data_IF_337995366461
#
_entry.id   IF_337995366461
#
_cell.length_a   1.000
_cell.length_b   1.000
_cell.length_c   1.000
_cell.angle_alpha   90.00
_cell.angle_beta   90.00
_cell.angle_gamma   90.00
#
_symmetry.space_group_name_H-M   'P 1'
#
loop_
_entity.id
_entity.type
_entity.pdbx_description
1 polymer ?
#
# COMPACT_ATOMS: atom_id res chain seq x y z
N UNK A 1 -7.16 40.20 -1.57
CA UNK A 1 -6.02 39.10 -0.35
C UNK A 1 -5.02 38.12 -1.54
N UNK A 2 -4.25 38.43 -2.22
CA UNK A 2 -3.22 37.29 -2.38
C UNK A 2 -2.94 35.96 -1.12
N UNK A 3 -3.19 35.07 -1.37
CA UNK A 3 -2.87 33.99 -0.57
C UNK A 3 -0.92 33.12 -0.50
N UNK A 4 -0.24 34.00 -0.13
CA UNK A 4 1.01 33.60 -0.06
C UNK A 4 0.63 31.76 -0.57
N UNK A 5 1.98 31.67 -1.71
CA UNK A 5 2.60 30.31 -2.10
C UNK A 5 2.73 29.65 -0.36
N UNK A 6 1.93 28.37 -0.30
CA UNK A 6 2.54 27.34 0.30
C UNK A 6 4.01 27.19 0.41
N UNK A 7 4.97 27.58 1.98
CA UNK A 7 6.09 26.71 1.49
C UNK A 7 6.01 25.24 1.48
N UNK A 8 6.54 24.87 0.13
CA UNK A 8 6.54 23.67 -0.08
C UNK A 8 7.52 22.93 0.40
N UNK A 9 7.45 21.31 1.14
CA UNK A 9 8.59 20.92 1.73
C UNK A 9 9.16 20.41 0.14
N UNK A 10 10.49 21.15 0.40
CA UNK A 10 11.47 20.79 -0.83
C UNK A 10 11.41 19.50 -1.77
N UNK A 11 10.98 19.35 -2.85
CA UNK A 11 11.06 17.93 -3.30
C UNK A 11 12.61 17.59 -3.69
N UNK A 12 13.59 18.52 -3.57
CA UNK A 12 15.10 17.86 -3.15
C UNK A 12 15.37 17.27 -1.69
N UNK A 13 14.18 17.59 -0.38
CA UNK A 13 14.24 17.20 0.35
C UNK A 13 13.87 15.46 0.51
N UNK A 14 13.12 14.88 -0.01
CA UNK A 14 13.06 13.61 -0.49
C UNK A 14 14.56 12.77 -0.83
N UNK A 15 15.19 12.01 0.87
CA UNK A 15 15.88 11.03 0.43
C UNK A 15 15.30 9.51 0.92
N UNK A 16 15.41 8.55 -0.43
CA UNK A 16 14.45 7.50 -0.34
C UNK A 16 15.27 6.86 1.08
N UNK A 17 14.51 5.92 2.18
CA UNK A 17 14.58 5.34 2.98
C UNK A 17 16.07 4.39 2.93
N UNK A 18 16.82 4.05 3.54
CA UNK A 18 18.04 3.16 3.56
C UNK A 18 16.89 1.74 3.77
N UNK A 19 16.95 0.82 3.26
CA UNK A 19 16.52 -0.31 3.12
C UNK A 19 15.20 -0.46 2.01
N UNK A 20 14.97 0.59 1.80
CA UNK A 20 13.05 0.58 1.09
C UNK A 20 14.01 0.40 -0.78
N UNK A 21 12.84 -0.15 -0.58
CA UNK A 21 13.12 -1.02 -2.41
C UNK A 21 11.41 -1.39 -3.00
N UNK A 22 11.34 -0.92 -4.27
CA UNK A 22 10.18 -0.25 -4.53
C UNK A 22 10.25 -1.58 -5.85
N UNK A 23 9.22 -2.28 -6.27
CA UNK A 23 9.30 -3.13 -7.34
C UNK A 23 7.76 -2.78 -7.92
N UNK A 24 8.11 -2.02 -8.90
CA UNK A 24 7.44 -1.05 -10.07
C UNK A 24 6.78 -2.24 -10.64
N UNK A 25 5.03 -3.20 -10.59
CA UNK A 25 4.09 -4.17 -11.65
C UNK A 25 3.40 -3.28 -12.73
N UNK A 26 3.15 -3.62 -13.32
CA UNK A 26 2.02 -3.65 -14.46
C UNK A 26 0.65 -2.51 -14.12
N UNK A 27 0.38 -3.43 -12.56
CA UNK A 27 -0.99 -2.29 -12.13
C UNK A 27 -0.81 -1.38 -10.67
N UNK A 28 -0.02 -2.18 -9.73
CA UNK A 28 0.30 -1.65 -8.57
C UNK A 28 2.34 -1.54 -8.69
N UNK A 29 2.64 -1.02 -7.30
CA UNK A 29 3.91 -1.07 -7.09
C UNK A 29 3.69 -1.65 -5.19
N UNK A 30 4.65 -3.05 -5.12
CA UNK A 30 4.78 -3.17 -4.30
C UNK A 30 6.10 -3.34 -3.80
N UNK A 31 6.46 -2.98 -1.83
CA UNK A 31 7.57 -3.00 -1.27
C UNK A 31 8.35 -4.05 -0.67
N UNK A 32 9.68 -3.90 -1.03
CA UNK A 32 10.79 -4.98 0.16
C UNK A 32 11.27 -3.41 1.10
N UNK A 33 11.31 -4.35 2.48
CA UNK A 33 11.37 -3.18 3.60
C UNK A 33 13.01 -3.96 4.27
N UNK A 34 13.76 -3.58 3.74
CA UNK A 34 15.37 -4.49 4.16
C UNK A 34 15.68 -3.83 5.27
N UNK A 35 16.10 -4.71 6.09
CA UNK A 35 16.87 -4.28 7.36
C UNK A 35 17.97 -5.87 8.06
N UNK A 36 18.99 -5.33 8.40
CA UNK A 36 20.01 -6.33 8.94
C UNK A 36 19.86 -8.10 7.89
N UNK A 37 19.36 -7.96 7.05
CA UNK A 37 19.54 -9.10 6.36
C UNK A 37 18.05 -10.19 6.08
N UNK A 38 17.17 -9.58 6.65
CA UNK A 38 16.23 -9.45 6.53
C UNK A 38 15.27 -8.62 6.03
N UNK A 39 13.64 -8.61 5.49
CA UNK A 39 13.06 -7.84 5.00
C UNK A 39 10.91 -8.61 4.80
N UNK A 40 10.49 -7.68 4.88
CA UNK A 40 9.87 -7.48 4.67
C UNK A 40 8.79 -7.47 3.36
N UNK A 41 7.49 -7.66 3.04
CA UNK A 41 6.98 -7.01 1.44
C UNK A 41 5.80 -6.51 2.56
N UNK A 42 5.57 -5.06 1.65
CA UNK A 42 4.36 -4.37 1.14
C UNK A 42 3.52 -4.85 0.59
N UNK A 43 2.57 -5.63 0.59
CA UNK A 43 1.75 -6.25 -0.96
C UNK A 43 2.77 -7.37 -1.93
N UNK A 44 2.22 -7.61 -2.55
CA UNK A 44 2.71 -9.06 -3.35
C UNK A 44 2.48 -8.71 -4.97
N UNK A 45 1.85 -8.04 -5.25
CA UNK A 45 2.25 -7.20 -6.33
C UNK A 45 0.90 -8.32 -7.64
N UNK A 46 0.94 -8.30 -8.75
CA UNK A 46 -0.21 -8.44 -9.53
C UNK A 46 0.52 -10.05 -10.28
N UNK A 47 -0.17 -11.01 -10.62
CA UNK A 47 0.39 -11.96 -11.30
C UNK A 47 0.64 -12.07 -12.46
N UNK A 48 2.24 -12.81 -12.04
CA UNK A 48 2.85 -12.72 -13.13
C UNK A 48 4.36 -11.94 -13.05
N UNK A 49 4.12 -11.25 -11.81
CA UNK A 49 5.16 -10.24 -11.43
C UNK A 49 6.32 -10.70 -10.87
N UNK A 50 6.34 -12.05 -10.49
CA UNK A 50 7.38 -13.10 -9.23
C UNK A 50 8.58 -12.79 -10.19
N UNK A 51 9.08 -12.59 -11.37
CA UNK A 51 10.02 -12.20 -11.83
C UNK A 51 10.48 -11.17 -11.61
N UNK A 52 9.98 -10.31 -11.21
CA UNK A 52 10.75 -9.14 -10.62
C UNK A 52 10.93 -9.08 -9.06
N UNK A 53 9.85 -9.75 -8.15
CA UNK A 53 10.33 -10.15 -6.93
C UNK A 53 11.95 -10.87 -6.79
N UNK A 54 11.78 -12.17 -7.74
CA UNK A 54 13.29 -12.67 -7.38
C UNK A 54 14.31 -12.20 -8.21
N UNK A 55 14.41 -11.34 -9.18
CA UNK A 55 15.00 -10.59 -9.48
C UNK A 55 15.55 -9.29 -8.57
N UNK A 56 15.16 -8.60 -7.69
CA UNK A 56 15.26 -7.84 -6.58
C UNK A 56 15.72 -8.55 -5.55
N UNK A 57 15.53 -9.85 -5.06
CA UNK A 57 16.03 -10.07 -3.67
C UNK A 57 17.81 -10.44 -4.45
N UNK A 58 17.23 -10.76 -5.39
CA UNK A 58 18.77 -11.97 -5.87
C UNK A 58 19.77 -10.25 -5.94
N UNK A 59 19.35 -9.15 -6.84
CA UNK A 59 20.41 -7.92 -6.81
C UNK A 59 20.72 -7.65 -5.14
N UNK A 60 20.01 -7.63 -4.31
CA UNK A 60 20.46 -7.44 -2.78
C UNK A 60 20.96 -8.42 -2.02
N UNK A 61 21.32 -9.88 -2.51
CA UNK A 61 21.93 -11.06 -2.28
C UNK A 61 20.47 -11.52 -0.93
N UNK A 62 19.71 -11.47 -1.22
CA UNK A 62 18.84 -11.88 -0.07
C UNK A 62 18.13 -13.40 -1.15
N UNK A 63 17.95 -14.64 0.17
CA UNK A 63 17.36 -15.65 0.02
C UNK A 63 15.50 -15.45 -0.24
N UNK A 64 14.91 -16.23 -0.80
CA UNK A 64 13.44 -16.16 -0.09
C UNK A 64 13.29 -16.28 1.31
N UNK A 65 13.72 -17.32 2.19
CA UNK A 65 14.22 -17.17 3.76
C UNK A 65 14.02 -15.79 4.26
N UNK A 66 14.89 -14.89 3.56
CA UNK A 66 15.29 -13.31 4.06
C UNK A 66 13.84 -12.90 4.09
N UNK A 67 12.54 -13.22 3.28
CA UNK A 67 11.18 -12.65 3.53
C UNK A 67 10.93 -13.10 4.86
N UNK A 68 10.73 -12.51 6.12
CA UNK A 68 10.13 -12.68 7.40
C UNK A 68 8.03 -12.39 7.04
N UNK A 69 7.79 -11.46 6.76
CA UNK A 69 6.13 -11.49 6.57
C UNK A 69 6.12 -10.43 5.09
N UNK A 70 4.86 -10.72 4.44
CA UNK A 70 4.09 -9.95 3.60
C UNK A 70 2.79 -9.39 4.34
N UNK A 71 3.06 -7.87 4.40
CA UNK A 71 1.96 -7.01 4.99
C UNK A 71 1.18 -6.46 3.88
N UNK A 72 0.01 -7.36 3.88
CA UNK A 72 -0.80 -6.72 2.93
C UNK A 72 -1.50 -5.16 3.47
N UNK A 73 -1.57 -3.96 2.58
CA UNK A 73 -2.32 -3.04 2.24
C UNK A 73 -4.08 -3.13 2.41
N UNK A 74 -4.56 -4.33 1.28
CA UNK A 74 -5.66 -4.55 0.86
C UNK A 74 -5.65 -5.63 0.33
N UNK A 75 -6.72 -6.10 -0.06
CA UNK A 75 -6.46 -7.55 -0.82
C UNK A 75 -7.32 -7.50 -2.20
N UNK A 76 -7.28 -6.80 -3.04
CA UNK A 76 -7.41 -6.10 -4.61
C UNK A 76 -6.43 -7.22 -5.13
N UNK A 77 -6.47 -7.72 -6.27
CA UNK A 77 -5.78 -8.75 -7.29
C UNK A 77 -4.58 -8.12 -7.37
N UNK A 78 -4.28 -7.26 -7.53
CA UNK A 78 -3.00 -6.29 -8.33
C UNK A 78 -2.20 -6.47 -6.66
N UNK A 79 -2.81 -6.35 -5.54
CA UNK A 79 -1.63 -6.40 -4.51
C UNK A 79 -1.96 -7.99 -3.82
N UNK A 80 -2.25 -8.65 -4.27
CA UNK A 80 -2.48 -10.19 -3.87
C UNK A 80 -2.50 -11.44 -5.29
N UNK A 81 -2.39 -10.83 -5.84
CA UNK A 81 -2.11 -11.71 -7.20
C UNK A 81 -1.00 -12.61 -6.99
N UNK A 82 -0.06 -12.38 -6.68
CA UNK A 82 1.43 -13.49 -6.10
C UNK A 82 1.53 -13.89 -4.97
N UNK A 83 0.16 -13.75 -3.92
CA UNK A 83 0.22 -13.85 -2.67
C UNK A 83 0.62 -15.36 -1.55
N UNK A 84 -0.10 -16.19 -2.85
CA UNK A 84 -0.28 -17.99 -2.47
C UNK A 84 1.39 -18.29 -2.94
N UNK A 85 1.73 -17.61 -4.18
CA UNK A 85 2.96 -18.13 -4.40
C UNK A 85 4.00 -17.49 -3.63
N UNK A 86 4.28 -16.26 -3.56
CA UNK A 86 5.15 -15.29 -2.56
C UNK A 86 5.05 -16.14 -0.96
N UNK A 87 4.09 -16.73 -0.24
CA UNK A 87 3.57 -17.39 0.89
C UNK A 87 4.70 -18.43 0.64
N UNK A 88 4.01 -19.76 -0.29
CA UNK A 88 4.97 -21.00 -0.52
C UNK A 88 6.44 -21.01 -0.63
N UNK A 89 6.86 -19.78 -1.61
CA UNK A 89 8.29 -19.79 -1.85
C UNK A 89 9.36 -19.62 -0.58
N UNK A 90 8.42 -18.31 0.46
CA UNK A 90 9.49 -17.87 1.19
C UNK A 90 9.21 -18.10 2.57
N UNK A 91 8.20 -18.84 2.59
CA UNK A 91 7.77 -19.65 4.13
C UNK A 91 7.61 -18.26 4.76
N UNK A 92 6.94 -16.69 4.47
CA UNK A 92 6.20 -15.68 4.95
C UNK A 92 5.30 -15.81 5.76
N UNK A 93 4.83 -15.52 6.92
CA UNK A 93 3.86 -14.77 7.40
C UNK A 93 3.28 -13.96 6.48
N UNK A 94 1.57 -14.35 6.29
CA UNK A 94 1.10 -13.19 5.78
C UNK A 94 -0.29 -12.31 6.83
N UNK A 95 0.06 -10.95 6.72
CA UNK A 95 -0.53 -10.26 7.77
C UNK A 95 -1.84 -9.16 6.71
N UNK A 96 -3.03 -9.21 7.61
CA UNK A 96 -4.10 -8.04 6.93
C UNK A 96 -4.68 -7.90 7.93
N UNK A 97 -5.67 -7.38 7.80
CA UNK A 97 -6.88 -6.48 8.43
C UNK A 97 -7.84 -7.68 8.16
N UNK A 98 -8.65 -8.58 9.28
CA UNK A 98 -9.58 -9.21 9.57
C UNK A 98 -10.72 -8.82 8.37
N UNK A 99 -11.39 -7.68 7.97
CA UNK A 99 -11.73 -7.48 6.79
C UNK A 99 -11.62 -7.57 5.33
N UNK A 100 -10.34 -7.81 5.28
CA UNK A 100 -9.97 -8.55 4.01
C UNK A 100 -9.86 -9.92 3.66
N UNK A 101 -9.98 -10.72 4.60
CA UNK A 101 -10.50 -12.24 4.53
C UNK A 101 -11.09 -12.60 3.24
N UNK A 102 -12.43 -11.88 2.88
CA UNK A 102 -12.87 -12.12 2.03
C UNK A 102 -12.71 -11.62 1.03
N UNK A 103 -11.85 -10.73 -0.06
CA UNK A 103 -11.32 -10.22 -0.68
C UNK A 103 -9.89 -11.05 -0.65
N UNK A 104 -9.24 -11.64 -0.19
CA UNK A 104 -8.37 -12.68 -0.48
C UNK A 104 -8.81 -13.65 -0.67
N UNK A 105 -9.58 -14.55 0.18
CA UNK A 105 -10.60 -15.98 -0.31
C UNK A 105 -11.08 -15.81 -1.99
N UNK A 106 -11.02 -14.55 -2.48
CA UNK A 106 -11.32 -14.45 -3.52
C UNK A 106 -13.58 -14.16 -3.64
N UNK A 107 -14.16 -13.72 -2.19
CA UNK A 107 -15.09 -13.37 -2.35
C UNK A 107 -15.00 -12.28 -2.30
N UNK A 108 -16.27 -11.48 -2.98
CA UNK A 108 -16.07 -10.19 -3.07
C UNK A 108 -16.82 -9.47 -2.45
N UNK A 109 -16.98 -8.99 -1.34
CA UNK A 109 -17.84 -8.03 -0.13
C UNK A 109 -18.40 -6.67 -1.31
N UNK A 110 -18.48 -6.37 -2.34
CA UNK A 110 -19.17 -5.58 -2.91
C UNK A 110 -20.75 -5.20 -3.19
N UNK A 111 -21.03 -4.34 -2.80
CA UNK A 111 -22.74 -4.31 -2.83
C UNK A 111 -22.99 -2.66 -3.45
N UNK A 112 -24.58 -3.48 -3.95
CA UNK A 112 -24.96 -1.73 -5.04
C UNK A 112 -24.58 -2.15 -6.23
N UNK A 113 -24.23 -1.04 -6.79
CA UNK A 113 -23.82 -0.61 -7.94
C UNK A 113 -22.09 -1.40 -8.54
N UNK A 114 -21.38 -1.19 -6.66
CA UNK A 114 -19.61 -1.47 -6.85
C UNK A 114 -19.96 -3.05 -7.25
N UNK A 115 -20.86 -4.15 -7.12
CA UNK A 115 -21.29 -5.40 -7.60
C UNK A 115 -20.65 -5.84 -8.79
N UNK A 116 -20.53 -5.04 -10.12
CA UNK A 116 -19.70 -5.14 -11.52
C UNK A 116 -18.40 -5.19 -11.35
N UNK A 117 -17.90 -4.46 -9.73
CA UNK A 117 -16.61 -4.50 -9.83
C UNK A 117 -16.05 -5.83 -9.62
N UNK A 118 -17.30 -6.53 -8.75
CA UNK A 118 -16.49 -7.88 -7.87
C UNK A 118 -16.35 -9.11 -8.80
N UNK A 119 -17.65 -8.79 -9.97
CA UNK A 119 -17.22 -9.74 -11.22
C UNK A 119 -16.44 -9.43 -12.14
N UNK A 120 -15.84 -8.40 -12.36
CA UNK A 120 -14.43 -7.80 -13.09
C UNK A 120 -13.60 -8.67 -12.56
N UNK A 121 -13.20 -8.75 -11.13
CA UNK A 121 -12.52 -8.88 -10.18
C UNK A 121 -12.36 -10.58 -10.27
N UNK A 122 -13.42 -11.52 -10.18
CA UNK A 122 -13.67 -12.45 -10.12
C UNK A 122 -13.21 -13.49 -11.75
N UNK A 123 -13.64 -12.47 -12.94
CA UNK A 123 -13.16 -13.27 -13.96
C UNK A 123 -11.97 -12.79 -14.28
N UNK A 124 -10.79 -11.47 -13.57
CA UNK A 124 -9.82 -11.47 -14.02
C UNK A 124 -9.48 -12.32 -12.97
N UNK A 125 -9.17 -12.91 -11.58
CA UNK A 125 -8.96 -13.80 -10.81
C UNK A 125 -8.90 -15.20 -11.73
N UNK A 126 -9.62 -15.95 -12.07
CA UNK A 126 -10.25 -16.96 -13.14
C UNK A 126 -9.21 -16.77 -14.12
N UNK A 127 -9.06 -15.79 -14.86
CA UNK A 127 -7.91 -15.75 -15.83
C UNK A 127 -6.67 -15.97 -15.73
N UNK A 128 -6.24 -15.44 -14.58
CA UNK A 128 -5.22 -15.29 -14.11
C UNK A 128 -4.56 -16.49 -13.13
N UNK A 129 -5.56 -17.12 -12.82
CA UNK A 129 -5.67 -18.31 -12.23
C UNK A 129 -4.82 -17.64 -10.60
N UNK A 130 -5.53 -16.75 -10.22
CA UNK A 130 -5.69 -16.89 -8.67
C UNK A 130 -5.71 -17.74 -7.74
N UNK A 131 -4.65 -17.54 -6.71
CA UNK A 131 -4.77 -18.80 -5.59
C UNK A 131 -5.26 -18.02 -4.43
N UNK A 132 -6.21 -17.97 -3.60
CA UNK A 132 -6.09 -17.78 -2.36
C UNK A 132 -5.20 -18.34 -1.44
N UNK A 133 -4.46 -17.24 -0.39
CA UNK A 133 -3.73 -17.88 0.76
C UNK A 133 -4.62 -17.23 2.19
N UNK A 134 -4.32 -18.10 2.88
CA UNK A 134 -4.15 -18.18 4.53
C UNK A 134 -3.53 -16.81 5.09
N UNK A 135 -4.47 -15.75 5.38
CA UNK A 135 -3.79 -14.78 6.43
C UNK A 135 -3.53 -15.46 7.91
N UNK A 136 -2.30 -14.94 8.28
CA UNK A 136 -2.12 -16.03 9.17
C UNK A 136 -2.37 -14.95 10.44
N UNK A 137 -1.51 -13.81 10.17
CA UNK A 137 -2.29 -12.65 11.50
C UNK A 137 -2.47 -11.76 11.22
N UNK A 138 -3.75 -10.92 12.16
CA UNK A 138 -5.06 -10.15 11.60
C UNK A 138 -4.23 -8.82 12.34
N UNK A 139 -4.23 -7.52 11.60
CA UNK A 139 -3.93 -6.57 11.65
C UNK A 139 -5.06 -5.69 12.50
N UNK A 140 -4.38 -5.03 13.47
CA UNK A 140 -5.47 -4.14 14.28
C UNK A 140 -4.84 -2.43 14.41
N UNK A 141 -5.56 -1.42 14.19
CA UNK A 141 -5.42 -0.07 14.17
C UNK A 141 -4.29 0.12 15.53
N UNK A 142 -3.36 1.29 15.52
CA UNK A 142 -2.41 1.25 16.02
C UNK A 142 -1.19 -0.09 16.46
N UNK A 143 -1.37 -0.95 15.74
CA UNK A 143 -0.59 -2.15 16.21
C UNK A 143 0.88 -2.26 15.92
N UNK A 144 2.07 -1.87 16.52
CA UNK A 144 3.48 -2.24 16.50
C UNK A 144 3.91 -3.38 15.61
N UNK A 145 4.49 -3.36 14.67
CA UNK A 145 4.82 -4.42 13.94
C UNK A 145 6.49 -4.57 13.99
N UNK A 146 7.18 -5.42 14.23
CA UNK A 146 8.88 -5.29 14.78
C UNK A 146 9.28 -5.48 13.11
N UNK A 147 9.10 -4.61 12.40
CA UNK A 147 9.65 -4.76 11.27
C UNK A 147 10.15 -3.51 10.59
N UNK A 148 11.46 -3.36 10.36
CA UNK A 148 11.77 -2.25 9.75
C UNK A 148 12.20 -0.89 10.56
N UNK A 149 12.56 -0.89 11.79
CA UNK A 149 12.38 -0.57 13.06
C UNK A 149 11.35 0.58 13.31
N UNK A 150 10.17 -0.70 13.08
CA UNK A 150 8.63 -0.44 13.79
C UNK A 150 7.89 0.06 13.10
N UNK A 151 6.75 -0.72 12.23
CA UNK A 151 5.77 0.27 11.61
C UNK A 151 4.43 0.03 12.40
N UNK A 152 3.82 0.99 12.35
CA UNK A 152 2.21 1.05 12.86
C UNK A 152 1.72 1.07 12.01
N UNK A 153 0.30 0.07 12.08
CA UNK A 153 -0.69 -0.05 11.32
C UNK A 153 -1.33 0.79 11.98
N UNK A 154 -1.80 1.29 10.27
CA UNK A 154 -3.04 2.36 10.27
C UNK A 154 -4.05 2.24 9.63
N UNK A 155 -4.82 1.90 10.13
CA UNK A 155 -6.62 1.71 9.42
C UNK A 155 -7.38 2.50 8.62
N UNK A 156 -7.04 2.55 7.85
CA UNK A 156 -8.02 3.45 6.49
C UNK A 156 -8.31 2.95 5.76
N UNK A 157 -9.98 2.62 6.57
CA UNK A 157 -11.13 2.13 5.41
C UNK A 157 -11.84 3.25 4.77
N UNK A 158 -11.99 2.49 3.06
CA UNK A 158 -12.82 3.49 2.26
C UNK A 158 -12.89 2.77 0.63
N UNK A 159 -11.05 3.00 0.46
CA UNK A 159 -11.25 1.61 -1.02
C UNK A 159 -11.66 0.13 -0.73
N UNK A 160 -10.88 -0.43 0.17
CA UNK A 160 -11.71 -1.38 0.88
C UNK A 160 -11.80 -1.29 2.76
N UNK A 161 -12.66 -2.27 3.21
CA UNK A 161 -13.58 -1.79 4.83
C UNK A 161 -12.03 -2.21 5.50
N UNK A 162 -11.06 -3.24 5.21
CA UNK A 162 -9.85 -3.73 5.37
C UNK A 162 -8.84 -2.56 5.33
N UNK A 163 -8.67 -1.65 4.39
CA UNK A 163 -7.92 -0.87 4.13
C UNK A 163 -6.77 -0.78 4.67
N UNK A 164 -5.20 -1.21 5.23
CA UNK A 164 -4.37 -0.21 6.33
C UNK A 164 -3.10 0.25 5.01
N UNK A 165 -2.99 1.70 5.73
CA UNK A 165 -1.25 2.12 5.60
C UNK A 165 -0.66 1.08 6.75
N UNK A 166 0.63 1.98 6.59
CA UNK A 166 2.10 1.26 7.59
C UNK A 166 3.07 2.55 7.82
N UNK A 167 2.53 3.02 9.00
CA UNK A 167 3.45 4.22 8.99
C UNK A 167 4.94 3.98 9.56
N UNK A 168 5.95 4.30 9.18
CA UNK A 168 7.08 4.16 9.99
C UNK A 168 7.73 5.92 10.55
N UNK A 169 7.77 5.68 12.14
CA UNK A 169 8.00 6.49 12.92
C UNK A 169 9.41 6.79 12.96
N UNK A 170 10.42 6.44 12.27
CA UNK A 170 12.08 6.03 12.35
C UNK A 170 11.78 7.02 11.19
N UNK A 171 11.13 6.68 9.63
CA UNK A 171 11.83 7.55 8.55
C UNK A 171 10.47 8.94 8.46
N UNK A 172 9.80 8.86 9.20
CA UNK A 172 8.40 9.64 9.29
C UNK A 172 7.61 9.62 7.76
N UNK A 173 7.17 8.61 7.09
CA UNK A 173 6.80 8.05 5.99
C UNK A 173 5.80 6.85 6.25
N UNK A 174 4.60 7.23 5.45
CA UNK A 174 3.56 6.33 5.18
C UNK A 174 3.34 5.63 3.99
N UNK A 175 3.08 4.74 4.08
CA UNK A 175 2.62 3.71 2.93
C UNK A 175 1.42 3.99 3.09
N UNK A 176 0.33 4.23 1.97
CA UNK A 176 -0.99 4.83 1.94
C UNK A 176 -1.74 3.84 1.56
N UNK A 177 -0.88 2.58 0.82
CA UNK A 177 -1.69 1.99 0.39
C UNK A 177 -2.65 2.99 -1.16
N UNK A 178 -4.18 2.17 -1.33
CA UNK A 178 -4.84 2.79 -2.22
C UNK A 178 -5.52 3.91 -2.09
N UNK A 179 -4.90 5.09 -1.19
CA UNK A 179 -5.93 6.20 -0.46
C UNK A 179 -5.32 7.06 -1.84
N UNK A 180 -4.94 7.05 -2.62
CA UNK A 180 -4.52 7.62 -4.00
C UNK A 180 -3.67 7.09 -4.79
N UNK A 181 -3.86 7.34 -6.14
CA UNK A 181 -2.56 7.10 -6.97
C UNK A 181 -2.05 8.28 -7.64
N UNK A 182 -0.90 8.19 -8.40
CA UNK A 182 -0.06 9.47 -8.49
C UNK A 182 0.47 8.87 -10.04
N UNK A 183 0.19 9.30 -11.13
CA UNK A 183 0.82 8.48 -11.97
C UNK A 183 0.68 9.89 -13.21
N UNK A 184 1.28 9.97 -14.15
CA UNK A 184 1.71 11.02 -15.40
C UNK A 184 1.59 12.51 -14.83
N UNK A 185 2.38 12.66 -14.05
CA UNK A 185 2.10 14.34 -13.04
C UNK A 185 0.89 14.47 -12.57
N UNK A 186 -0.16 13.51 -12.58
CA UNK A 186 -1.10 13.80 -11.85
C UNK A 186 -1.43 13.06 -11.19
N UNK A 187 -2.40 12.96 -10.01
CA UNK A 187 -3.32 12.72 -8.65
C UNK A 187 -4.50 12.36 -9.06
N UNK A 188 -4.82 10.81 -8.55
CA UNK A 188 -6.09 10.34 -8.54
C UNK A 188 -6.78 9.95 -7.57
N UNK A 189 -8.11 10.02 -7.33
CA UNK A 189 -8.32 9.11 -6.18
C UNK A 189 -8.86 8.02 -6.85
N UNK A 190 -9.36 6.44 -6.08
CA UNK A 190 -9.43 5.45 -6.54
C UNK A 190 -10.74 5.63 -7.52
N UNK A 191 -11.29 4.38 -8.34
CA UNK A 191 -11.99 4.72 -8.71
C UNK A 191 -13.76 4.65 -8.12
N UNK A 192 -14.58 5.01 -8.09
CA UNK A 192 -15.76 4.81 -7.23
C UNK A 192 -15.85 3.67 -7.12
N UNK A 193 -16.31 2.97 -8.02
CA UNK A 193 -16.84 1.50 -8.60
C UNK A 193 -15.51 0.66 -7.93
N UNK A 194 -14.45 1.03 -7.28
CA UNK A 194 -13.11 -0.08 -6.86
C UNK A 194 -13.09 0.43 -5.35
N UNK A 195 -14.16 1.05 -4.53
CA UNK A 195 -14.42 1.00 -3.35
C UNK A 195 -15.54 0.46 -2.52
N UNK A 196 -15.12 -0.61 -2.08
CA UNK A 196 -15.92 -1.33 -1.16
C UNK A 196 -16.46 -0.55 -0.06
N UNK A 197 -16.08 0.23 0.80
CA UNK A 197 -16.56 0.89 1.88
C UNK A 197 -16.47 3.01 1.52
N UNK A 198 -16.78 2.98 0.31
CA UNK A 198 -16.67 5.07 0.15
C UNK A 198 -16.60 5.96 1.35
N UNK A 199 -18.22 5.79 2.18
CA UNK A 199 -18.04 6.22 3.11
C UNK A 199 -17.82 6.12 4.39
N UNK A 200 -16.33 5.36 4.45
CA UNK A 200 -15.51 5.58 5.34
C UNK A 200 -14.19 6.75 5.17
N UNK A 201 -14.01 6.74 3.69
CA UNK A 201 -12.85 7.11 3.08
C UNK A 201 -12.66 8.72 3.27
N UNK A 202 -13.92 9.76 3.60
CA UNK A 202 -13.13 11.03 4.36
C UNK A 202 -12.75 10.92 5.92
N UNK A 203 -13.28 9.87 6.44
CA UNK A 203 -12.78 9.33 8.28
C UNK A 203 -10.80 8.95 7.67
N UNK A 204 -10.81 8.15 6.69
CA UNK A 204 -9.36 8.03 6.45
C UNK A 204 -8.32 8.94 6.49
N UNK A 205 -8.81 9.75 4.56
CA UNK A 205 -7.95 11.04 4.76
C UNK A 205 -7.70 11.78 6.07
N UNK A 206 -9.05 11.69 7.05
CA UNK A 206 -8.55 12.98 8.15
C UNK A 206 -7.67 12.58 8.93
N UNK A 207 -7.99 10.81 8.94
CA UNK A 207 -6.47 10.57 9.93
C UNK A 207 -5.43 10.21 9.78
N UNK A 208 -5.23 10.71 8.43
CA UNK A 208 -3.59 10.60 7.51
C UNK A 208 -3.50 12.04 7.52
N UNK A 209 -4.38 12.76 7.74
CA UNK A 209 -4.05 14.58 8.19
C UNK A 209 -3.74 14.56 9.29
N UNK A 210 -4.56 13.73 9.93
CA UNK A 210 -3.76 13.86 11.94
C UNK A 210 -2.47 13.13 12.28
N UNK A 211 -2.40 12.12 11.56
CA UNK A 211 -0.80 11.64 12.12
C UNK A 211 0.07 12.20 11.13
N UNK A 212 -0.15 13.47 10.35
CA UNK A 212 0.82 14.11 9.40
C UNK A 212 1.94 13.98 9.14
N UNK A 213 1.91 12.23 8.51
CA UNK A 213 3.69 12.03 8.14
C UNK A 213 4.23 13.10 6.84
N UNK A 214 5.40 13.21 7.73
CA UNK A 214 6.32 14.11 6.35
C UNK A 214 6.81 13.21 4.91
N UNK A 215 6.53 12.33 4.79
CA UNK A 215 6.61 10.96 3.66
C UNK A 215 4.91 10.63 3.20
N UNK A 216 4.97 10.40 1.41
CA UNK A 216 3.97 9.31 2.10
C UNK A 216 4.00 8.44 0.28
N UNK A 217 3.85 7.38 0.64
CA UNK A 217 3.72 6.43 -0.76
C UNK A 217 2.88 5.87 -0.93
N UNK A 218 2.20 5.98 -1.72
CA UNK A 218 0.92 5.22 -2.17
C UNK A 218 1.08 4.02 -3.16
N UNK A 219 0.35 2.95 -3.00
CA UNK A 219 0.09 1.68 -3.80
C UNK A 219 0.68 1.85 -5.32
N UNK A 220 -0.05 2.70 -5.97
CA UNK A 220 0.21 3.42 -7.68
C UNK A 220 1.00 4.55 -7.78
N UNK A 221 2.20 4.36 -8.29
CA UNK A 221 2.60 5.49 -9.01
C UNK A 221 3.72 5.39 -9.83
N UNK A 222 4.30 6.17 -10.41
CA UNK A 222 5.19 6.00 -11.75
C UNK A 222 6.65 6.49 -11.13
N UNK A 223 7.02 7.52 -10.28
CA UNK A 223 8.23 8.07 -9.82
C UNK A 223 8.16 7.77 -7.74
N UNK A 224 9.11 7.19 -7.45
CA UNK A 224 9.21 7.12 -6.03
C UNK A 224 9.57 8.49 -5.67
N UNK A 225 8.54 9.32 -4.96
CA UNK A 225 8.98 10.21 -4.36
C UNK A 225 8.28 10.99 -3.04
N UNK A 226 8.38 10.24 -2.32
CA UNK A 226 7.35 10.76 -0.56
C UNK A 226 7.09 12.17 -0.44
N UNK A 227 7.89 12.88 -0.91
CA UNK A 227 7.79 14.35 -0.52
C UNK A 227 6.58 15.06 -1.53
N UNK A 228 6.64 14.63 -3.10
CA UNK A 228 5.75 14.64 -4.46
C UNK A 228 4.26 14.43 -3.88
N UNK A 229 4.55 13.10 -3.26
CA UNK A 229 3.12 12.12 -3.13
C UNK A 229 2.71 12.80 -2.13
N UNK A 230 3.37 13.15 -1.07
CA UNK A 230 2.26 14.11 0.29
C UNK A 230 1.95 15.14 -0.69
N UNK A 231 2.24 16.51 -1.17
CA UNK A 231 1.69 17.18 -1.55
C UNK A 231 0.64 16.99 -2.46
N UNK A 232 0.54 16.10 -3.20
CA UNK A 232 -0.51 15.46 -4.42
C UNK A 232 -1.49 15.10 -3.74
N UNK A 233 -1.32 14.67 -2.17
CA UNK A 233 -1.96 13.45 -1.44
C UNK A 233 -3.13 15.35 -1.08
N UNK A 234 -2.24 16.39 -0.29
CA UNK A 234 -2.54 17.21 -0.21
C UNK A 234 -3.98 18.04 -0.97
N UNK A 235 -3.10 18.39 -2.17
CA UNK A 235 -3.81 18.94 -3.20
C UNK A 235 -5.15 18.22 -3.51
N UNK A 236 -5.10 16.96 -4.20
CA UNK A 236 -6.26 16.49 -4.06
C UNK A 236 -7.08 16.25 -3.31
N UNK A 237 -7.11 16.35 -1.68
CA UNK A 237 -7.85 16.25 -0.26
C UNK A 237 -8.32 17.69 -0.28
N UNK A 238 -7.83 19.09 -0.72
CA UNK A 238 -8.42 20.09 -0.37
C UNK A 238 -7.56 20.58 0.99
N UNK A 239 -6.46 19.95 1.52
CA UNK A 239 -5.97 20.06 2.78
C UNK A 239 -4.67 21.22 2.45
N UNK A 240 -5.22 22.17 2.06
CA UNK A 240 -4.39 23.37 2.50
C UNK A 240 -3.51 24.49 2.92
N UNK A 241 -3.73 24.05 4.17
CA UNK A 241 -3.04 24.34 5.68
C UNK A 241 -2.58 23.54 6.35
N UNK A 242 -1.82 22.09 5.44
CA UNK A 242 -1.38 21.14 5.98
C UNK A 242 -0.18 20.84 5.93
N UNK A 243 0.46 21.39 7.21
CA UNK A 243 1.78 22.13 7.16
C UNK A 243 2.37 20.45 7.91
N UNK A 244 3.71 20.52 7.73
CA UNK A 244 4.91 19.67 8.40
C UNK A 244 4.85 19.47 9.76
N UNK A 245 5.17 19.50 10.69
CA UNK A 245 5.41 19.52 11.84
C UNK A 245 6.97 19.67 11.96
N UNK A 246 6.96 20.65 12.17
CA UNK A 246 8.92 20.51 12.56
C UNK A 246 9.46 19.56 13.62
#
# INVERSE_FOLDING_TARGET
MSAAPLEEPNAAAWQKPPGLHSIRGIMGCCHLLVESGECVMLDAGLVGERFFIRRLLRKLALGPRSVKAILLTHGHLDHTGNLAWLKHWTGAEVYAHPAEQEHVNGTYPYQGVTKWCGRLEAVGRAVLRYRPAKIDEYLTNGQRLPFWGGLEVIHLPGHTAGHCGFFSERHNLLFSGDMFASYFFNVHKPPAILNSAPERFTGSVERIRRLNPRFIVPGHYDRLNGALHRRRFAHLFGLTKWRVAR
#
